data_IF_673656528995
#
_entry.id   IF_673656528995
#
_cell.length_a   1.000
_cell.length_b   1.000
_cell.length_c   1.000
_cell.angle_alpha   90.00
_cell.angle_beta   90.00
_cell.angle_gamma   90.00
#
_symmetry.space_group_name_H-M   'P 1'
#
loop_
_entity.id
_entity.type
_entity.pdbx_description
1 polymer ?
#
# COMPACT_ATOMS: atom_id res chain seq x y z
N UNK A 1 6.92 -35.53 -7.24
CA UNK A 1 6.61 -35.31 -5.72
C UNK A 1 5.87 -33.91 -6.21
N UNK A 2 5.01 -33.79 -6.45
CA UNK A 2 4.30 -32.23 -6.61
C UNK A 2 3.71 -31.72 -4.79
N UNK A 3 4.43 -30.98 -4.41
CA UNK A 3 4.07 -30.55 -3.34
C UNK A 3 2.98 -29.74 -3.68
N UNK A 4 1.69 -30.32 -3.11
CA UNK A 4 0.40 -29.49 -2.85
C UNK A 4 1.05 -28.31 -1.65
N UNK A 5 1.35 -27.44 -1.79
CA UNK A 5 0.81 -26.28 -0.96
C UNK A 5 -0.27 -25.54 -0.69
N UNK A 6 -1.04 -26.49 0.58
CA UNK A 6 -1.94 -26.57 1.09
C UNK A 6 -1.61 -24.61 1.61
N UNK A 7 -2.51 -23.50 0.89
CA UNK A 7 -2.25 -22.24 1.64
C UNK A 7 -2.96 -22.02 3.01
N UNK A 8 -1.85 -21.84 3.86
CA UNK A 8 -2.65 -21.98 5.20
C UNK A 8 -4.07 -20.98 5.44
N UNK A 9 -4.66 -21.77 6.33
CA UNK A 9 -6.09 -21.07 6.25
C UNK A 9 -6.04 -19.13 6.57
N UNK A 10 -4.74 -18.76 7.17
CA UNK A 10 -5.30 -17.68 7.34
C UNK A 10 -4.36 -16.47 6.45
N UNK A 11 -4.08 -16.79 5.32
CA UNK A 11 -3.71 -15.87 3.98
C UNK A 11 -4.13 -15.13 3.21
N UNK A 12 -5.28 -15.35 3.57
CA UNK A 12 -6.14 -14.78 2.80
C UNK A 12 -7.16 -13.51 3.49
N UNK A 13 -6.78 -13.70 4.91
CA UNK A 13 -7.54 -12.93 5.62
C UNK A 13 -5.98 -11.65 5.86
N UNK A 14 -4.99 -12.69 5.51
CA UNK A 14 -3.34 -11.58 5.94
C UNK A 14 -3.60 -10.85 4.38
N UNK A 15 -3.66 -11.30 3.29
CA UNK A 15 -3.81 -10.42 1.91
C UNK A 15 -4.75 -9.57 1.93
N UNK A 16 -6.14 -9.99 2.08
CA UNK A 16 -7.00 -9.06 2.60
C UNK A 16 -7.03 -7.88 3.37
N UNK A 17 -6.59 -7.51 5.04
CA UNK A 17 -6.03 -6.82 5.58
C UNK A 17 -5.20 -6.17 5.11
N UNK A 18 -3.73 -6.41 4.44
CA UNK A 18 -2.88 -5.34 3.47
C UNK A 18 -3.42 -4.88 2.60
N UNK A 19 -4.33 -5.31 1.56
CA UNK A 19 -4.61 -4.65 0.09
C UNK A 19 -5.50 -3.57 0.82
N UNK A 20 -6.88 -3.70 1.93
CA UNK A 20 -7.34 -2.90 2.73
C UNK A 20 -6.66 -1.41 3.13
N UNK A 21 -6.22 -2.32 4.05
CA UNK A 21 -5.34 -1.18 4.90
C UNK A 21 -4.71 -0.19 3.69
N UNK A 22 -3.86 -0.97 2.72
CA UNK A 22 -2.75 -0.05 1.50
C UNK A 22 -3.77 0.93 0.85
N UNK A 23 -5.02 0.27 0.68
CA UNK A 23 -5.93 1.14 -0.02
C UNK A 23 -7.03 2.48 1.02
N UNK A 24 -7.21 1.94 2.31
CA UNK A 24 -7.51 3.11 3.43
C UNK A 24 -6.22 3.86 3.53
N UNK A 25 -4.90 3.92 2.94
CA UNK A 25 -3.99 4.83 2.83
C UNK A 25 -3.85 5.94 2.02
N UNK A 26 -4.35 5.10 0.67
CA UNK A 26 -4.65 5.89 -0.61
C UNK A 26 -5.64 6.88 -0.38
N UNK A 27 -6.76 6.57 -0.17
CA UNK A 27 -8.16 6.99 0.15
C UNK A 27 -7.63 8.31 1.09
N UNK A 28 -7.04 8.30 2.11
CA UNK A 28 -6.21 9.47 2.67
C UNK A 28 -5.51 10.37 2.43
N UNK A 29 -4.66 10.27 1.24
CA UNK A 29 -4.25 11.01 0.52
C UNK A 29 -5.24 11.88 -0.69
N UNK A 30 -4.76 13.08 0.12
CA UNK A 30 -5.40 14.84 -0.25
C UNK A 30 -5.45 14.38 -1.83
N UNK A 31 -6.52 14.92 -2.55
CA UNK A 31 -6.12 15.25 -4.10
C UNK A 31 -5.19 16.16 -4.04
N UNK A 32 -3.94 15.91 -4.75
CA UNK A 32 -2.97 16.89 -5.11
C UNK A 32 -3.70 17.81 -5.77
N UNK A 33 -3.74 19.36 -4.83
CA UNK A 33 -4.11 20.30 -6.34
C UNK A 33 -3.57 20.55 -6.78
N UNK A 34 -3.74 20.25 -8.46
CA UNK A 34 -3.03 20.35 -9.24
C UNK A 34 -3.42 22.13 -9.49
N UNK A 35 -3.03 22.93 -8.97
CA UNK A 35 -2.58 24.43 -8.68
C UNK A 35 -1.37 24.31 -10.07
N UNK A 36 -1.81 24.03 -11.17
CA UNK A 36 -1.26 24.34 -12.05
C UNK A 36 -2.45 25.87 -12.74
N UNK A 37 -1.50 26.74 -12.12
CA UNK A 37 -1.68 28.25 -12.95
C UNK A 37 -2.61 28.32 -14.38
N UNK A 38 -3.83 28.22 -14.39
CA UNK A 38 -4.40 28.84 -16.02
C UNK A 38 -5.71 29.41 -15.79
N UNK A 39 -5.55 31.18 -15.65
CA UNK A 39 -6.59 31.74 -15.84
C UNK A 39 -7.84 31.61 -16.74
N UNK A 40 -8.53 30.57 -17.20
CA UNK A 40 -9.59 30.48 -17.74
C UNK A 40 -10.13 29.32 -17.85
N UNK A 41 -11.14 29.20 -16.70
CA UNK A 41 -12.12 27.82 -17.06
C UNK A 41 -13.32 27.37 -15.70
N UNK A 42 -13.59 27.98 -15.10
CA UNK A 42 -14.22 28.11 -14.04
C UNK A 42 -15.52 27.50 -13.43
N UNK A 43 -16.14 26.98 -14.40
CA UNK A 43 -17.57 26.15 -14.40
C UNK A 43 -17.37 24.62 -14.23
N UNK A 44 -16.63 23.95 -15.04
CA UNK A 44 -16.50 22.53 -15.31
C UNK A 44 -15.81 21.72 -14.36
N UNK A 45 -14.98 22.31 -13.87
CA UNK A 45 -13.78 21.92 -12.65
C UNK A 45 -14.74 21.74 -11.30
N UNK A 46 -15.49 22.94 -10.61
CA UNK A 46 -15.95 22.36 -9.71
C UNK A 46 -16.94 21.28 -9.44
N UNK A 47 -18.06 20.87 -10.41
CA UNK A 47 -18.64 19.27 -10.41
C UNK A 47 -17.84 18.41 -10.62
N UNK A 48 -16.59 18.27 -11.59
CA UNK A 48 -16.03 17.59 -11.71
C UNK A 48 -15.19 17.21 -10.28
N UNK A 49 -14.57 17.95 -9.23
CA UNK A 49 -13.89 17.91 -8.05
C UNK A 49 -14.89 17.70 -6.72
N UNK A 50 -15.99 18.26 -7.19
CA UNK A 50 -16.90 17.49 -6.04
C UNK A 50 -17.63 16.00 -6.30
N UNK A 51 -17.57 15.23 -7.58
CA UNK A 51 -17.76 14.32 -8.14
C UNK A 51 -16.42 13.75 -7.66
N UNK A 52 -15.30 14.33 -7.83
CA UNK A 52 -14.32 13.23 -7.48
C UNK A 52 -14.27 13.02 -5.92
N UNK A 53 -14.64 14.21 -5.09
CA UNK A 53 -14.88 14.14 -3.49
C UNK A 53 -15.33 13.16 -2.99
N UNK A 54 -16.73 12.96 -3.82
CA UNK A 54 -18.08 12.36 -3.32
C UNK A 54 -17.69 10.73 -3.44
N UNK A 55 -17.17 10.18 -4.39
CA UNK A 55 -16.20 8.91 -5.25
C UNK A 55 -15.38 8.77 -3.88
N UNK A 56 -14.26 9.44 -3.52
CA UNK A 56 -13.52 9.40 -2.71
C UNK A 56 -14.15 8.85 -1.19
N UNK A 57 -14.90 10.17 -0.79
CA UNK A 57 -15.81 9.47 0.43
C UNK A 57 -16.27 8.10 0.22
N UNK A 58 -17.20 7.78 -0.59
CA UNK A 58 -17.65 6.43 -0.75
C UNK A 58 -16.60 5.24 -0.99
N UNK A 59 -15.50 5.22 -1.77
CA UNK A 59 -13.99 4.76 -1.68
C UNK A 59 -13.60 4.39 -0.29
N UNK A 60 -13.80 5.72 0.58
CA UNK A 60 -13.32 5.72 1.87
C UNK A 60 -14.12 4.47 2.85
N UNK A 61 -15.35 5.08 2.44
CA UNK A 61 -16.66 3.91 3.38
C UNK A 61 -17.02 2.74 3.33
N UNK A 62 -16.53 2.38 2.45
CA UNK A 62 -16.27 0.89 1.73
C UNK A 62 -15.34 0.67 2.42
N UNK A 63 -14.08 0.76 1.98
CA UNK A 63 -12.99 0.20 2.76
C UNK A 63 -13.20 0.18 4.20
N UNK A 64 -13.37 0.99 5.12
CA UNK A 64 -13.55 1.30 6.73
C UNK A 64 -14.74 0.01 6.80
N UNK A 65 -16.09 -0.20 6.15
CA UNK A 65 -17.08 -1.36 6.23
C UNK A 65 -16.50 -2.68 5.78
N UNK A 66 -15.82 -2.97 5.17
CA UNK A 66 -14.96 -4.34 4.35
C UNK A 66 -14.02 -4.45 5.82
N UNK A 67 -13.18 -3.33 6.00
CA UNK A 67 -12.27 -3.74 7.38
C UNK A 67 -13.09 -4.12 8.30
N UNK A 68 -13.93 -3.64 8.80
CA UNK A 68 -14.75 -3.98 10.11
C UNK A 68 -14.85 -5.72 9.98
N UNK A 69 -15.77 -5.93 8.69
CA UNK A 69 -16.23 -7.07 8.34
C UNK A 69 -15.15 -8.24 8.21
N UNK A 70 -14.22 -7.74 7.63
CA UNK A 70 -13.18 -8.51 7.95
C UNK A 70 -12.41 -9.09 9.17
N UNK A 71 -12.85 -8.01 10.09
CA UNK A 71 -12.17 -7.54 11.78
C UNK A 71 -12.93 -9.46 12.54
N UNK A 72 -14.54 -9.22 12.16
CA UNK A 72 -15.58 -9.98 12.64
C UNK A 72 -15.52 -11.69 11.71
N UNK A 73 -15.00 -11.28 10.65
CA UNK A 73 -14.64 -12.41 9.88
C UNK A 73 -13.73 -13.66 10.17
N UNK A 74 -12.43 -13.09 10.70
CA UNK A 74 -11.31 -13.26 11.19
C UNK A 74 -11.74 -13.65 13.06
N UNK A 75 -12.59 -13.07 13.61
CA UNK A 75 -12.85 -13.76 14.82
C UNK A 75 -13.29 -14.37 14.70
N UNK A 76 -14.21 -14.70 13.83
CA UNK A 76 -15.35 -15.76 13.51
C UNK A 76 -14.18 -17.33 13.26
N UNK A 77 -13.73 -17.09 12.19
CA UNK A 77 -12.93 -17.96 11.90
C UNK A 77 -11.94 -18.88 12.70
N UNK A 78 -11.07 -17.33 13.70
CA UNK A 78 -9.93 -18.28 14.38
C UNK A 78 -11.12 -18.78 15.77
N UNK A 79 -11.65 -18.18 15.98
CA UNK A 79 -13.11 -19.27 17.21
C UNK A 79 -13.02 -20.48 17.22
N UNK A 80 -13.64 -20.67 15.70
CA UNK A 80 -13.80 -22.09 15.38
C UNK A 80 -12.53 -23.14 15.21
N UNK A 81 -11.53 -22.23 14.75
CA UNK A 81 -10.00 -22.87 13.99
C UNK A 81 -9.32 -23.07 15.41
N UNK A 82 -8.97 -22.33 16.41
CA UNK A 82 -8.34 -22.84 17.69
C UNK A 82 -7.11 -21.74 17.14
N UNK A 83 -6.84 -20.90 16.18
CA UNK A 83 -5.75 -20.71 16.47
C UNK A 83 -6.10 -19.10 16.49
N UNK A 84 -5.37 -18.09 16.93
CA UNK A 84 -4.93 -16.78 17.30
C UNK A 84 -4.25 -15.73 16.37
N UNK A 85 -5.06 -14.80 16.08
CA UNK A 85 -4.67 -13.92 15.03
C UNK A 85 -3.28 -13.22 15.33
N UNK A 86 -2.58 -13.60 16.36
CA UNK A 86 -1.13 -13.64 17.11
C UNK A 86 -0.43 -14.65 16.50
N UNK A 87 -1.34 -15.77 15.97
CA UNK A 87 -0.16 -17.01 15.36
C UNK A 87 0.37 -16.67 13.87
N UNK A 88 -0.27 -15.23 13.36
CA UNK A 88 -0.12 -15.10 11.97
C UNK A 88 1.26 -14.49 12.04
N UNK A 89 2.11 -14.36 11.02
CA UNK A 89 3.37 -13.67 10.92
C UNK A 89 3.28 -12.13 10.62
N UNK A 90 2.27 -11.94 9.76
CA UNK A 90 2.10 -10.84 9.32
C UNK A 90 1.88 -9.67 10.85
N UNK A 91 1.07 -10.54 11.69
CA UNK A 91 0.44 -9.55 12.57
C UNK A 91 1.05 -9.76 13.90
N UNK A 92 2.29 -10.79 14.11
CA UNK A 92 2.92 -11.23 15.70
C UNK A 92 4.49 -11.49 15.01
N UNK A 93 4.61 -10.59 14.02
CA UNK A 93 6.78 -10.95 13.48
C UNK A 93 6.98 -11.34 14.82
N UNK A 94 7.89 -12.85 14.65
CA UNK A 94 8.28 -13.50 15.77
C UNK A 94 9.81 -12.99 16.65
N UNK A 95 10.08 -11.95 15.92
CA UNK A 95 10.78 -10.65 16.37
C UNK A 95 10.56 -9.26 16.27
N UNK A 96 10.14 -8.54 17.55
CA UNK A 96 9.71 -6.79 17.65
C UNK A 96 10.28 -5.83 16.44
N UNK A 97 11.59 -5.89 16.81
CA UNK A 97 12.55 -5.47 16.11
C UNK A 97 12.79 -5.60 14.51
N UNK A 98 12.11 -6.76 14.09
CA UNK A 98 12.12 -7.17 12.81
C UNK A 98 10.64 -6.91 12.34
N UNK A 99 9.84 -6.23 12.29
CA UNK A 99 8.66 -5.70 11.88
C UNK A 99 8.55 -6.07 10.29
N UNK A 100 7.45 -6.60 9.53
CA UNK A 100 7.69 -6.38 8.23
C UNK A 100 7.62 -4.71 7.56
N UNK A 101 7.01 -3.77 8.40
CA UNK A 101 6.93 -2.61 8.03
C UNK A 101 9.04 -2.08 8.28
N UNK A 102 9.49 -2.39 9.27
CA UNK A 102 10.58 -1.70 9.59
C UNK A 102 12.25 -2.29 8.39
N UNK A 103 11.76 -4.12 7.98
CA UNK A 103 12.34 -4.32 6.71
C UNK A 103 12.11 -3.40 5.88
N UNK A 104 11.06 -3.13 4.93
CA UNK A 104 10.29 -2.15 3.75
C UNK A 104 10.77 -0.74 4.06
N UNK A 105 10.92 -0.64 5.72
CA UNK A 105 11.72 0.93 5.94
C UNK A 105 12.97 1.01 5.46
N UNK A 106 13.67 -0.12 5.80
CA UNK A 106 15.26 -0.01 5.49
C UNK A 106 15.51 -0.51 4.26
N UNK A 107 14.87 -1.16 3.40
CA UNK A 107 14.83 -0.93 2.20
C UNK A 107 14.41 -0.24 1.55
N UNK A 108 13.47 0.72 1.53
CA UNK A 108 12.78 2.07 1.19
C UNK A 108 14.15 2.86 1.35
N UNK A 109 14.89 3.44 2.64
CA UNK A 109 15.76 3.99 2.99
C UNK A 109 17.38 3.73 1.76
N UNK A 110 17.53 2.26 1.97
CA UNK A 110 18.95 2.10 1.05
C UNK A 110 18.57 2.25 -0.08
N UNK A 111 17.24 1.83 -1.23
CA UNK A 111 16.83 2.42 -2.17
C UNK A 111 17.25 3.79 -2.63
N UNK A 112 16.54 4.47 -1.60
CA UNK A 112 16.58 6.09 -1.70
C UNK A 112 18.35 6.58 -1.81
N UNK A 113 18.97 5.98 -1.04
CA UNK A 113 20.67 5.82 -0.96
C UNK A 113 21.08 5.67 -2.02
N UNK A 114 20.92 4.42 -2.76
CA UNK A 114 21.23 4.08 -3.84
C UNK A 114 20.93 5.07 -4.91
N UNK A 115 19.69 5.50 -4.82
CA UNK A 115 18.73 6.44 -6.17
C UNK A 115 19.61 7.53 -6.02
N UNK A 116 20.03 8.24 -4.65
CA UNK A 116 20.52 9.65 -4.39
C UNK A 116 22.03 9.64 -4.89
N UNK A 117 22.33 8.76 -5.06
CA UNK A 117 24.26 8.83 -5.82
C UNK A 117 23.69 9.29 -7.01
N UNK A 118 24.81 10.04 -7.22
CA UNK A 118 24.71 10.64 -9.07
C UNK A 118 24.88 9.42 -9.90
N UNK A 119 23.68 9.29 -11.35
CA UNK A 119 23.87 8.61 -11.93
C UNK A 119 25.10 9.00 -12.30
N UNK A 120 26.83 7.82 -12.81
CA UNK A 120 27.42 7.90 -12.96
C UNK A 120 27.40 8.31 -14.72
N UNK A 121 27.98 9.91 -14.67
CA UNK A 121 27.28 10.96 -15.57
C UNK A 121 27.85 10.45 -17.29
N UNK A 122 27.04 10.77 -18.00
CA UNK A 122 26.89 10.08 -19.49
C UNK A 122 28.01 9.62 -19.75
N UNK A 123 28.66 8.30 -19.90
CA UNK A 123 29.68 7.67 -20.64
C UNK A 123 30.05 8.91 -21.68
N UNK A 124 31.13 9.70 -21.30
CA UNK A 124 32.01 10.48 -22.40
C UNK A 124 32.57 9.07 -23.70
N UNK A 125 32.03 9.68 -24.61
CA UNK A 125 32.38 9.49 -26.28
C UNK A 125 33.98 9.58 -26.12
N UNK A 126 34.55 8.20 -26.19
CA UNK A 126 35.80 8.08 -26.84
C UNK A 126 36.34 9.29 -27.47
N UNK A 127 37.10 10.31 -27.26
CA UNK A 127 37.19 11.16 -28.18
C UNK A 127 38.44 10.46 -29.38
N UNK A 128 37.71 11.10 -30.22
CA UNK A 128 38.08 10.25 -32.22
C UNK A 128 39.38 11.25 -31.80
N UNK A 129 40.57 10.37 -31.70
CA UNK A 129 41.79 11.40 -31.90
C UNK A 129 42.10 11.56 -33.84
N UNK A 130 42.78 12.67 -34.01
CA UNK A 130 43.28 12.73 -35.19
C UNK A 130 44.44 12.23 -35.34
#
# INVERSE_FOLDING_TARGET
MASSTTVPLGSHYETKCVVLSYLGVLSQEKPRKQQLSSPQGVQQDTASQSLDQEILLKVKTEIELELKSLDEEISEAFASAGFTRHSLPVFSPTNPDSSAEDRLARLGEKASQELRAPLPGPCRRPSAGC
#
